data_IF_238007263597
#
_entry.id   IF_238007263597
#
_cell.length_a   1.000
_cell.length_b   1.000
_cell.length_c   1.000
_cell.angle_alpha   90.00
_cell.angle_beta   90.00
_cell.angle_gamma   90.00
#
_symmetry.space_group_name_H-M   'P 1'
#
loop_
_entity.id
_entity.type
_entity.pdbx_description
1 polymer ?
#
# COMPACT_ATOMS: atom_id res chain seq x y z
N UNK A 1 7.47 -10.29 37.87
CA UNK A 1 8.10 -10.09 36.71
C UNK A 1 7.43 -9.96 35.62
N UNK A 2 6.32 -8.85 35.25
CA UNK A 2 5.26 -8.87 34.03
C UNK A 2 5.61 -9.09 33.45
N UNK A 3 5.18 -9.80 32.05
CA UNK A 3 5.02 -10.30 30.91
C UNK A 3 4.90 -9.43 30.09
N UNK A 4 5.83 -8.57 29.10
CA UNK A 4 6.03 -7.04 28.41
C UNK A 4 6.51 -7.90 26.95
N UNK A 5 6.17 -9.02 26.56
CA UNK A 5 6.29 -9.28 25.28
C UNK A 5 4.57 -8.46 24.27
N UNK A 6 4.88 -7.06 24.54
CA UNK A 6 3.83 -6.37 24.31
C UNK A 6 3.95 -6.92 22.48
N UNK A 7 3.63 -7.45 21.58
CA UNK A 7 2.98 -7.76 20.52
C UNK A 7 1.87 -7.48 19.84
N UNK A 8 1.70 -6.23 19.17
CA UNK A 8 0.07 -6.19 18.74
C UNK A 8 0.07 -6.38 16.97
N UNK A 9 -0.79 -7.31 17.01
CA UNK A 9 -1.42 -7.86 16.23
C UNK A 9 -2.39 -7.61 15.37
N UNK A 10 -1.81 -6.57 13.93
CA UNK A 10 -3.06 -5.91 13.17
C UNK A 10 -3.41 -7.03 12.19
N UNK A 11 -4.72 -7.15 12.28
CA UNK A 11 -5.86 -8.16 10.70
C UNK A 11 -5.90 -6.64 9.82
N UNK A 12 -5.50 -7.43 8.91
CA UNK A 12 -6.49 -7.04 7.46
C UNK A 12 -7.62 -8.18 7.21
N UNK A 13 -8.32 -7.56 6.53
CA UNK A 13 -9.57 -8.50 5.33
C UNK A 13 -8.95 -8.56 4.21
N UNK A 14 -9.35 -9.70 3.60
CA UNK A 14 -9.12 -10.06 1.87
C UNK A 14 -8.92 -8.95 1.32
N UNK A 15 -7.68 -8.95 0.76
CA UNK A 15 -7.54 -7.99 -0.53
C UNK A 15 -8.68 -7.73 -1.31
N UNK A 16 -9.26 -6.43 -1.85
CA UNK A 16 -10.56 -6.30 -2.59
C UNK A 16 -10.27 -6.81 -4.01
N UNK A 17 -11.47 -7.38 -4.99
CA UNK A 17 -11.66 -8.09 -5.89
C UNK A 17 -10.22 -7.38 -6.82
N UNK A 18 -11.21 -5.93 -6.89
CA UNK A 18 -10.89 -4.73 -7.68
C UNK A 18 -8.77 -4.50 -7.81
N UNK A 19 -8.27 -4.18 -6.71
CA UNK A 19 -7.00 -3.80 -5.96
C UNK A 19 -6.31 -5.40 -6.48
N UNK A 20 -6.78 -6.49 -6.55
CA UNK A 20 -6.53 -7.52 -7.31
C UNK A 20 -5.90 -8.15 -7.87
N UNK A 21 -7.00 -7.77 -9.08
CA UNK A 21 -7.13 -7.72 -10.42
C UNK A 21 -6.07 -6.61 -10.78
N UNK A 22 -6.13 -5.99 -10.73
CA UNK A 22 -5.18 -4.33 -11.03
C UNK A 22 -3.65 -4.90 -10.78
N UNK A 23 -3.43 -5.20 -9.35
CA UNK A 23 -2.58 -5.90 -9.10
C UNK A 23 -1.74 -6.68 -9.91
N UNK A 24 -2.30 -7.60 -10.33
CA UNK A 24 -2.08 -8.99 -11.46
C UNK A 24 -1.77 -8.08 -12.52
N UNK A 25 -2.79 -6.96 -13.53
CA UNK A 25 -2.55 -6.56 -14.67
C UNK A 25 -1.02 -6.05 -14.66
N UNK A 26 -0.89 -4.81 -13.24
CA UNK A 26 -0.08 -3.66 -13.39
C UNK A 26 1.09 -4.31 -13.13
N UNK A 27 1.51 -5.19 -12.62
CA UNK A 27 3.05 -5.41 -11.53
C UNK A 27 3.35 -7.23 -12.00
N UNK A 28 2.22 -7.49 -12.53
CA UNK A 28 2.37 -9.54 -12.25
C UNK A 28 2.11 -9.55 -14.08
N UNK A 29 2.24 -8.64 -15.22
CA UNK A 29 1.79 -9.06 -16.61
C UNK A 29 0.95 -10.27 -16.75
N UNK A 30 -0.27 -9.80 -15.46
CA UNK A 30 -1.43 -11.42 -15.74
C UNK A 30 -0.75 -12.29 -14.90
N UNK A 31 0.41 -12.67 -14.39
CA UNK A 31 0.61 -13.99 -13.31
C UNK A 31 -0.09 -13.84 -12.01
N UNK A 32 -1.24 -14.60 -12.04
CA UNK A 32 -2.15 -14.90 -10.79
C UNK A 32 -0.97 -15.68 -9.67
N UNK A 33 0.05 -15.82 -10.19
CA UNK A 33 0.86 -16.82 -9.27
C UNK A 33 1.89 -16.05 -8.31
N UNK A 34 1.49 -14.62 -8.94
CA UNK A 34 2.43 -13.76 -8.10
C UNK A 34 2.05 -13.09 -7.32
N UNK A 35 0.70 -13.22 -6.88
CA UNK A 35 -0.15 -12.00 -6.06
C UNK A 35 -0.02 -12.66 -5.06
N UNK A 36 0.76 -12.46 -3.92
CA UNK A 36 1.18 -13.01 -2.82
C UNK A 36 0.38 -12.39 -1.45
N UNK A 37 0.10 -11.19 -1.45
CA UNK A 37 -0.60 -10.50 -0.44
C UNK A 37 -1.98 -10.49 0.00
N UNK A 38 -2.62 -11.50 -0.82
CA UNK A 38 -4.16 -11.69 -1.12
C UNK A 38 -4.17 -11.26 0.79
N UNK A 39 -4.07 -12.47 1.52
CA UNK A 39 -4.29 -12.51 2.97
C UNK A 39 -2.60 -12.02 3.25
N UNK A 40 -3.17 -10.72 4.15
CA UNK A 40 -1.99 -10.02 4.53
C UNK A 40 -1.76 -9.70 6.24
N UNK A 41 -1.50 -9.77 7.34
CA UNK A 41 -1.33 -9.30 8.35
C UNK A 41 0.10 -8.30 8.96
N UNK A 42 0.39 -7.14 10.08
CA UNK A 42 0.86 -7.25 10.21
C UNK A 42 1.29 -7.18 12.38
N UNK A 43 2.57 -7.59 12.63
CA UNK A 43 3.01 -7.92 14.20
C UNK A 43 3.54 -6.57 14.19
N UNK A 44 3.60 -6.30 15.48
CA UNK A 44 4.83 -5.06 15.98
C UNK A 44 5.60 -5.50 17.37
N UNK A 45 6.49 -5.75 17.10
CA UNK A 45 6.99 -5.76 18.19
C UNK A 45 8.17 -4.66 19.08
N UNK A 46 8.17 -4.73 20.10
CA UNK A 46 8.88 -3.03 20.80
C UNK A 46 10.27 -3.81 21.28
N UNK A 47 11.10 -5.01 20.58
CA UNK A 47 12.93 -5.64 20.71
C UNK A 47 12.92 -6.20 19.72
N UNK A 48 13.71 -6.15 19.34
CA UNK A 48 14.61 -7.21 17.96
C UNK A 48 14.54 -8.16 18.33
N UNK A 49 14.41 -8.06 19.48
CA UNK A 49 15.08 -10.14 19.69
C UNK A 49 13.72 -10.71 19.92
N UNK A 50 12.71 -10.22 20.25
CA UNK A 50 11.29 -10.51 20.31
C UNK A 50 10.63 -10.95 19.06
N UNK A 51 11.25 -9.97 18.26
CA UNK A 51 10.89 -9.99 16.71
C UNK A 51 11.42 -11.37 15.78
N UNK A 52 12.85 -11.28 16.10
CA UNK A 52 13.55 -12.32 15.41
C UNK A 52 13.20 -13.92 16.27
N UNK A 53 12.94 -13.88 17.29
CA UNK A 53 11.92 -15.02 17.93
C UNK A 53 10.87 -15.06 17.55
N UNK A 54 10.35 -14.31 17.08
CA UNK A 54 8.94 -14.47 16.24
C UNK A 54 9.06 -15.41 14.77
N UNK A 55 10.30 -14.96 14.30
CA UNK A 55 10.68 -15.17 12.68
C UNK A 55 11.01 -16.58 13.16
N UNK A 56 11.39 -17.06 14.21
CA UNK A 56 11.88 -18.77 14.17
C UNK A 56 10.97 -19.44 14.60
N UNK A 57 9.80 -18.29 15.28
CA UNK A 57 8.57 -19.54 16.28
C UNK A 57 7.68 -19.96 15.21
N UNK A 58 7.61 -19.02 13.95
CA UNK A 58 6.42 -19.08 12.78
C UNK A 58 7.22 -20.04 11.92
N UNK A 59 8.41 -19.63 11.54
CA UNK A 59 9.48 -20.82 11.08
C UNK A 59 9.36 -22.17 11.51
N UNK A 60 9.20 -22.53 12.91
CA UNK A 60 9.29 -23.58 13.09
C UNK A 60 7.45 -24.56 13.15
N UNK A 61 6.95 -23.74 12.68
CA UNK A 61 5.07 -23.88 12.93
C UNK A 61 4.39 -23.90 11.19
N UNK A 62 5.22 -23.20 10.41
CA UNK A 62 4.73 -22.87 9.21
C UNK A 62 5.58 -22.95 8.18
N UNK A 63 5.52 -23.65 6.98
CA UNK A 63 6.41 -23.17 6.02
C UNK A 63 6.49 -22.08 4.92
N UNK A 64 7.85 -21.80 6.10
CA UNK A 64 8.05 -20.43 4.63
C UNK A 64 8.52 -20.61 3.27
N UNK A 65 8.32 -19.69 2.70
CA UNK A 65 8.27 -19.78 1.03
C UNK A 65 9.22 -18.62 0.83
N UNK A 66 9.62 -17.47 1.45
CA UNK A 66 10.19 -16.41 1.40
C UNK A 66 10.46 -15.81 2.40
N UNK A 67 11.22 -14.93 2.74
CA UNK A 67 11.65 -14.14 3.91
C UNK A 67 12.64 -12.60 2.94
N UNK A 68 12.09 -11.57 3.07
CA UNK A 68 12.40 -10.27 3.15
C UNK A 68 13.42 -9.53 4.58
N UNK A 69 14.17 -9.90 4.73
CA UNK A 69 14.84 -9.55 6.23
C UNK A 69 15.58 -7.70 5.97
N UNK A 70 14.62 -7.04 6.15
CA UNK A 70 15.24 -5.36 6.18
C UNK A 70 15.72 -4.78 7.06
N UNK A 71 15.76 -5.90 8.30
CA UNK A 71 16.32 -5.98 9.78
C UNK A 71 17.59 -5.85 9.79
N UNK A 72 18.78 -7.19 8.49
CA UNK A 72 19.48 -6.91 8.67
C UNK A 72 19.92 -6.66 6.89
N UNK A 73 19.44 -6.60 6.23
CA UNK A 73 19.25 -5.61 4.72
C UNK A 73 18.90 -4.54 4.65
N UNK A 74 18.62 -3.56 5.22
CA UNK A 74 17.94 -2.41 5.27
C UNK A 74 18.14 -1.66 3.56
N UNK A 75 16.59 -1.41 3.55
CA UNK A 75 16.59 -0.26 2.50
C UNK A 75 17.54 0.96 2.00
N UNK A 76 18.05 1.34 0.71
CA UNK A 76 18.68 2.79 0.72
C UNK A 76 18.29 3.66 1.68
N UNK A 77 17.04 3.80 1.68
CA UNK A 77 16.41 4.77 2.52
C UNK A 77 16.85 4.68 4.07
N UNK A 78 16.66 3.23 4.30
CA UNK A 78 17.08 2.82 5.91
C UNK A 78 16.29 2.74 6.62
N UNK A 79 14.80 2.36 5.43
CA UNK A 79 13.79 1.40 6.39
C UNK A 79 14.24 -0.01 6.21
N UNK A 80 13.51 -0.20 7.60
CA UNK A 80 13.54 -1.89 7.70
C UNK A 80 12.14 -2.52 8.70
N UNK A 81 11.68 -3.53 8.28
CA UNK A 81 11.32 -4.44 8.94
C UNK A 81 11.48 -6.12 8.26
N UNK A 82 10.46 -7.13 8.60
CA UNK A 82 10.77 -8.56 7.90
C UNK A 82 9.14 -8.73 7.52
N UNK A 83 9.15 -9.13 5.95
CA UNK A 83 8.34 -9.63 5.11
C UNK A 83 8.62 -11.18 4.80
N UNK A 84 7.41 -11.93 5.95
CA UNK A 84 7.43 -13.74 5.63
C UNK A 84 6.78 -13.75 4.78
N UNK A 85 6.61 -14.94 3.73
CA UNK A 85 5.36 -15.25 2.85
C UNK A 85 5.47 -16.44 3.54
N UNK A 86 4.53 -17.13 3.96
CA UNK A 86 4.03 -18.38 4.68
C UNK A 86 3.02 -18.88 3.88
N UNK A 87 3.40 -20.30 3.60
CA UNK A 87 2.16 -21.02 3.04
C UNK A 87 1.16 -21.66 3.77
N UNK A 88 0.15 -21.93 3.54
CA UNK A 88 -1.34 -21.57 4.49
C UNK A 88 -1.48 -23.30 4.02
N UNK A 89 -2.06 -23.93 5.01
CA UNK A 89 -2.78 -24.93 4.58
C UNK A 89 -3.66 -25.57 3.60
N UNK A 90 -4.14 -24.50 3.01
CA UNK A 90 -4.72 -25.09 1.67
C UNK A 90 -4.00 -24.39 0.22
N UNK A 91 -2.51 -24.04 0.73
CA UNK A 91 -1.80 -23.73 -0.49
C UNK A 91 -1.21 -22.34 -1.02
N UNK A 92 -2.57 -21.49 -0.26
CA UNK A 92 -2.58 -20.11 -0.23
C UNK A 92 -0.81 -19.68 0.33
N UNK A 93 -0.63 -18.47 -0.42
CA UNK A 93 0.87 -17.53 0.28
C UNK A 93 -0.30 -17.04 1.56
N UNK A 94 0.21 -16.29 2.71
CA UNK A 94 0.06 -15.07 3.16
C UNK A 94 1.38 -14.41 3.52
N UNK A 95 1.57 -13.05 3.63
CA UNK A 95 2.57 -12.09 3.49
C UNK A 95 2.30 -11.64 5.25
N UNK A 96 2.62 -11.86 6.12
CA UNK A 96 3.20 -11.14 7.16
C UNK A 96 4.62 -10.40 7.80
N UNK A 97 4.08 -9.25 8.20
CA UNK A 97 4.99 -8.21 8.07
C UNK A 97 5.55 -8.45 9.52
N UNK A 98 6.34 -8.25 10.06
CA UNK A 98 6.70 -8.07 11.18
C UNK A 98 7.43 -6.51 11.40
N UNK A 99 6.88 -5.55 11.99
CA UNK A 99 7.35 -4.80 12.43
C UNK A 99 7.82 -3.80 13.21
N UNK A 100 8.99 -3.34 13.59
CA UNK A 100 9.84 -3.04 14.52
C UNK A 100 8.46 -1.55 15.01
N UNK A 101 8.62 -1.31 16.55
CA UNK A 101 7.23 -0.11 16.82
C UNK A 101 7.63 0.99 16.46
N UNK A 102 8.94 1.71 16.61
CA UNK A 102 9.14 2.88 15.96
C UNK A 102 8.64 3.09 14.58
N UNK A 103 8.48 1.99 13.86
CA UNK A 103 8.34 2.20 11.91
C UNK A 103 6.92 2.06 12.20
N UNK A 104 6.24 1.08 12.96
CA UNK A 104 4.61 1.43 13.20
C UNK A 104 4.27 2.95 13.77
N UNK A 105 4.88 3.52 14.48
CA UNK A 105 5.15 4.66 15.08
C UNK A 105 4.89 5.66 13.79
N UNK A 106 5.73 5.50 12.96
CA UNK A 106 5.91 6.68 11.63
C UNK A 106 5.08 6.18 10.57
N UNK A 107 4.57 5.26 10.65
CA UNK A 107 3.52 4.96 9.62
C UNK A 107 2.03 5.65 10.31
N UNK A 108 1.47 5.77 11.76
CA UNK A 108 0.75 6.80 12.12
C UNK A 108 0.33 7.92 12.63
N UNK A 109 1.96 8.81 12.00
CA UNK A 109 2.26 10.01 12.28
C UNK A 109 1.85 10.60 10.90
N UNK A 110 1.70 9.34 9.83
CA UNK A 110 1.84 10.10 7.90
C UNK A 110 3.05 10.73 7.31
N UNK A 111 3.18 11.69 8.09
CA UNK A 111 4.39 12.62 8.50
C UNK A 111 5.85 11.97 7.66
N UNK A 112 6.21 10.66 8.57
CA UNK A 112 7.58 10.10 7.65
C UNK A 112 6.92 8.95 7.08
N UNK A 113 6.21 8.51 6.41
CA UNK A 113 5.55 7.81 5.18
C UNK A 113 5.81 8.25 4.34
N UNK A 114 5.44 9.69 3.97
CA UNK A 114 5.79 10.86 2.74
C UNK A 114 7.38 11.10 2.71
N UNK A 115 7.98 11.41 4.04
CA UNK A 115 9.73 11.46 3.99
C UNK A 115 10.52 10.42 3.23
N UNK A 116 9.92 8.82 3.68
CA UNK A 116 10.63 7.87 2.82
C UNK A 116 10.28 7.72 1.36
N UNK A 117 9.07 8.06 1.50
CA UNK A 117 8.11 8.20 -0.22
C UNK A 117 8.94 9.25 -1.10
N UNK A 118 9.54 10.55 -0.50
CA UNK A 118 9.88 11.16 -1.33
C UNK A 118 10.70 10.94 -2.68
N UNK A 119 10.92 9.76 -2.55
CA UNK A 119 11.99 9.47 -3.80
C UNK A 119 10.75 8.71 -4.40
N UNK A 120 10.14 8.34 -4.33
CA UNK A 120 8.78 7.75 -5.07
C UNK A 120 7.86 8.77 -5.76
N UNK A 121 7.41 9.81 -4.82
CA UNK A 121 6.65 10.87 -4.84
C UNK A 121 7.33 12.28 -6.10
N UNK A 122 8.83 11.60 -6.02
CA UNK A 122 9.78 12.17 -6.69
C UNK A 122 9.36 11.99 -8.58
N UNK A 123 9.90 10.96 -8.31
CA UNK A 123 9.30 9.66 -9.23
C UNK A 123 8.39 9.58 -10.22
N UNK A 124 7.31 9.91 -9.78
CA UNK A 124 6.02 10.00 -10.02
C UNK A 124 5.58 11.79 -10.26
N UNK A 125 5.99 12.57 -10.10
CA UNK A 125 5.78 13.86 -10.44
C UNK A 125 6.95 13.67 -11.37
N UNK A 126 7.80 13.31 -12.08
CA UNK A 126 8.94 13.51 -12.88
C UNK A 126 8.13 12.54 -14.35
N UNK A 127 7.68 11.65 -13.68
CA UNK A 127 7.03 11.03 -15.06
C UNK A 127 5.87 11.15 -15.11
N UNK A 128 4.80 11.89 -14.61
CA UNK A 128 4.05 12.61 -14.75
C UNK A 128 3.83 13.97 -15.67
N UNK A 129 4.56 14.89 -15.17
CA UNK A 129 5.30 16.04 -15.95
C UNK A 129 5.76 15.34 -17.49
N UNK A 130 6.27 14.09 -17.88
CA UNK A 130 7.11 14.21 -19.14
C UNK A 130 5.75 12.90 -19.81
N UNK A 131 4.54 12.68 -19.62
CA UNK A 131 3.49 12.10 -19.59
C UNK A 131 2.68 13.13 -20.23
N UNK A 132 3.04 14.25 -19.75
CA UNK A 132 2.20 15.51 -20.58
C UNK A 132 2.12 16.15 -21.82
N UNK A 133 2.86 15.46 -22.61
CA UNK A 133 2.91 15.69 -24.02
C UNK A 133 1.81 15.55 -24.60
N UNK A 134 1.31 16.78 -26.06
CA UNK A 134 0.47 16.95 -26.53
C UNK A 134 -1.21 16.87 -25.57
N UNK A 135 -1.56 18.17 -25.00
CA UNK A 135 -3.03 17.55 -24.02
C UNK A 135 -2.25 17.26 -22.86
N UNK A 136 -3.11 18.13 -22.03
CA UNK A 136 -2.80 18.56 -20.58
C UNK A 136 -3.22 17.00 -20.54
N UNK A 137 -2.67 16.60 -19.92
CA UNK A 137 -3.02 15.11 -19.05
C UNK A 137 -2.52 15.22 -18.05
N UNK A 138 -3.36 14.67 -16.86
CA UNK A 138 -3.18 14.73 -15.36
C UNK A 138 -2.73 13.12 -15.03
N UNK A 139 -1.99 12.61 -14.36
CA UNK A 139 -1.58 11.53 -13.76
C UNK A 139 -2.00 11.63 -12.07
N UNK A 140 -2.23 10.35 -11.46
CA UNK A 140 -2.59 9.87 -10.18
C UNK A 140 -1.38 8.60 -9.94
N UNK A 141 -0.71 9.03 -9.01
CA UNK A 141 0.22 8.18 -8.16
C UNK A 141 -0.58 7.44 -7.05
N UNK A 142 -0.34 6.23 -7.01
CA UNK A 142 -0.78 5.74 -6.23
C UNK A 142 -0.44 4.38 -5.33
N UNK A 143 0.03 4.59 -4.18
CA UNK A 143 0.75 3.97 -2.67
C UNK A 143 0.19 3.22 -2.10
N UNK A 144 0.31 1.81 -2.20
CA UNK A 144 0.56 0.61 -1.42
C UNK A 144 0.71 0.39 -0.34
N UNK A 145 0.30 1.16 1.03
CA UNK A 145 1.03 1.81 2.43
C UNK A 145 1.31 -0.43 2.94
N UNK A 146 1.27 -1.23 2.59
CA UNK A 146 1.62 -2.51 2.78
C UNK A 146 2.96 -2.83 2.71
N UNK A 147 3.28 -2.63 0.91
CA UNK A 147 3.68 -2.87 0.56
C UNK A 147 5.15 -1.69 -0.46
N UNK A 148 4.90 -0.09 0.11
CA UNK A 148 5.34 0.92 -0.09
C UNK A 148 6.86 0.65 -0.21
N UNK A 149 7.74 -0.04 0.19
CA UNK A 149 9.24 -0.29 0.41
C UNK A 149 9.37 -1.35 -0.23
N UNK A 150 8.26 -1.72 -1.67
CA UNK A 150 8.81 -2.84 -2.33
C UNK A 150 8.42 -2.07 -4.01
N UNK A 151 8.53 -3.24 -4.90
CA UNK A 151 8.90 -2.57 -6.27
C UNK A 151 7.39 -2.63 -6.67
N UNK A 152 6.55 -3.28 -6.02
CA UNK A 152 4.91 -3.63 -5.94
C UNK A 152 4.39 -2.33 -5.58
N UNK A 153 5.10 -1.46 -4.88
CA UNK A 153 4.72 -0.60 -3.48
C UNK A 153 4.03 0.64 -4.57
N UNK A 154 3.97 1.37 -5.61
CA UNK A 154 3.39 2.46 -6.15
C UNK A 154 3.18 1.87 -7.79
N UNK A 155 2.22 2.68 -8.57
CA UNK A 155 2.07 2.55 -9.75
C UNK A 155 1.43 3.72 -10.15
N UNK A 156 1.86 4.39 -11.22
CA UNK A 156 1.18 5.52 -11.85
C UNK A 156 -0.27 5.02 -12.80
N UNK A 157 -0.87 6.19 -12.59
CA UNK A 157 -2.37 5.91 -13.66
C UNK A 157 -2.36 7.10 -14.21
N UNK A 158 -1.76 7.42 -15.79
CA UNK A 158 -2.04 8.47 -16.30
C UNK A 158 -2.96 8.65 -17.35
N UNK A 159 -3.37 9.89 -18.10
CA UNK A 159 -4.02 9.60 -19.18
C UNK A 159 -5.70 10.43 -18.91
N UNK A 160 -5.79 11.25 -17.37
CA UNK A 160 -6.84 12.16 -16.93
C UNK A 160 -7.01 13.31 -17.89
N UNK A 161 -8.04 14.26 -18.13
CA UNK A 161 -8.26 14.92 -19.11
C UNK A 161 -8.24 16.26 -18.28
N UNK A 162 -8.36 16.09 -16.74
CA UNK A 162 -8.47 17.59 -15.90
C UNK A 162 -7.71 17.12 -14.77
N UNK A 163 -7.60 18.14 -13.82
CA UNK A 163 -7.22 17.49 -12.38
C UNK A 163 -8.41 17.46 -11.91
N UNK A 164 -9.52 17.83 -11.92
CA UNK A 164 -10.74 17.53 -11.64
C UNK A 164 -11.63 16.20 -11.53
N UNK A 165 -10.75 15.62 -12.98
CA UNK A 165 -10.86 14.00 -12.97
C UNK A 165 -9.94 12.97 -12.23
N UNK A 166 -9.02 13.61 -12.00
CA UNK A 166 -8.11 12.70 -10.96
C UNK A 166 -7.96 12.89 -9.55
N UNK A 167 -8.71 14.04 -9.31
CA UNK A 167 -9.26 14.36 -7.56
C UNK A 167 -10.24 13.52 -7.55
N UNK A 168 -11.40 13.45 -8.65
CA UNK A 168 -12.05 12.02 -8.17
C UNK A 168 -11.87 10.83 -8.46
N UNK A 169 -10.82 10.27 -9.19
CA UNK A 169 -10.21 9.03 -9.17
C UNK A 169 -9.64 8.86 -8.03
N UNK A 170 -8.78 9.48 -7.49
CA UNK A 170 -8.48 9.45 -5.09
C UNK A 170 -9.25 9.32 -4.59
N UNK A 171 -10.04 10.63 -4.89
CA UNK A 171 -11.06 10.29 -3.94
C UNK A 171 -12.00 8.75 -4.39
N UNK A 172 -12.66 8.76 -4.95
CA UNK A 172 -13.37 7.32 -5.01
C UNK A 172 -11.82 6.05 -4.43
N UNK A 173 -10.88 6.10 -5.14
CA UNK A 173 -10.32 5.03 -4.71
C UNK A 173 -10.07 5.43 -2.95
N UNK A 174 -9.38 6.46 -2.22
CA UNK A 174 -9.58 6.69 -1.28
C UNK A 174 -10.39 6.12 -0.16
N UNK A 175 -12.21 6.45 -0.55
CA UNK A 175 -12.95 6.07 -0.07
C UNK A 175 -12.61 4.58 -0.37
N UNK A 176 -12.76 3.95 -1.35
CA UNK A 176 -13.10 2.12 -1.53
C UNK A 176 -11.61 1.81 -0.57
N UNK A 177 -10.31 2.27 -0.19
CA UNK A 177 -9.53 1.82 0.38
C UNK A 177 -9.80 1.93 1.87
N UNK A 178 -10.26 3.41 2.40
CA UNK A 178 -11.14 3.33 3.55
C UNK A 178 -12.31 2.01 3.89
N UNK A 179 -13.21 2.13 3.49
CA UNK A 179 -14.29 1.03 3.75
C UNK A 179 -13.85 -0.44 2.94
N UNK A 180 -12.96 -0.51 2.41
CA UNK A 180 -12.39 -1.93 2.26
C UNK A 180 -12.31 -2.87 3.69
N UNK A 181 -11.12 -1.34 4.73
CA UNK A 181 -10.81 -1.76 6.67
C UNK A 181 -11.63 -1.60 7.03
N UNK A 182 -12.92 -0.89 7.23
CA UNK A 182 -13.88 -0.35 7.85
C UNK A 182 -15.17 -1.91 8.12
N UNK A 183 -14.66 -1.71 9.52
CA UNK A 183 -15.46 -3.37 10.59
C UNK A 183 -16.82 -2.55 11.43
N UNK A 184 -17.46 -3.28 11.56
CA UNK A 184 -19.02 -2.97 12.45
C UNK A 184 -17.82 -2.99 13.84
N UNK A 185 -18.39 -1.79 14.89
CA UNK A 185 -17.92 -1.62 16.39
C UNK A 185 -16.17 -1.24 16.35
N UNK A 186 -15.41 -0.81 14.95
CA UNK A 186 -14.26 -0.01 15.36
C UNK A 186 -14.52 1.35 15.54
N UNK A 187 -13.79 1.48 16.00
CA UNK A 187 -13.59 2.87 16.41
C UNK A 187 -12.99 3.62 15.18
N UNK A 188 -12.99 5.05 14.79
CA UNK A 188 -12.17 6.05 14.17
C UNK A 188 -10.73 5.62 14.10
N UNK A 189 -10.17 5.72 15.20
CA UNK A 189 -8.75 6.37 15.26
C UNK A 189 -8.05 4.53 15.20
N UNK A 190 -9.02 3.36 15.59
CA UNK A 190 -8.32 2.32 14.96
C UNK A 190 -8.72 1.95 13.27
N UNK A 191 -9.81 2.51 12.68
CA UNK A 191 -9.66 2.16 11.13
C UNK A 191 -8.81 3.17 10.73
N UNK A 192 -8.31 4.10 11.07
CA UNK A 192 -7.31 5.25 10.67
C UNK A 192 -5.85 4.37 10.59
N UNK A 193 -5.31 3.83 12.07
CA UNK A 193 -4.36 2.93 12.24
C UNK A 193 -4.29 2.18 11.43
N UNK A 194 -5.28 1.16 11.36
CA UNK A 194 -5.24 0.06 10.32
C UNK A 194 -5.02 0.38 8.39
N UNK A 195 -5.44 2.10 8.37
CA UNK A 195 -5.47 2.26 7.14
C UNK A 195 -3.78 2.91 6.69
N UNK A 196 -3.23 3.63 7.73
CA UNK A 196 -1.77 3.46 7.11
C UNK A 196 -0.65 2.08 7.37
N UNK A 197 -1.60 1.12 7.39
CA UNK A 197 -0.76 -0.29 7.77
C UNK A 197 -1.14 -0.85 6.44
N UNK A 198 -2.46 -1.29 5.95
CA UNK A 198 -2.91 -1.72 4.27
C UNK A 198 -3.22 -0.88 3.43
N UNK A 199 -3.81 0.15 3.96
CA UNK A 199 -4.79 1.64 2.98
C UNK A 199 -3.48 1.78 1.97
N UNK A 200 -4.24 2.52 0.91
CA UNK A 200 -4.02 2.96 -0.39
C UNK A 200 -4.14 4.34 -0.03
N UNK A 201 -3.21 5.24 -0.31
CA UNK A 201 -2.83 6.40 -0.50
C UNK A 201 -2.69 6.81 -2.50
N UNK A 202 -2.95 7.97 -2.09
CA UNK A 202 -3.61 8.25 -3.87
C UNK A 202 -2.85 10.09 -4.04
N UNK A 203 -2.02 10.37 -5.12
CA UNK A 203 -2.03 11.98 -5.24
C UNK A 203 -1.97 12.13 -6.64
N UNK A 204 -2.69 13.13 -6.86
CA UNK A 204 -2.67 13.63 -7.84
C UNK A 204 -1.12 14.69 -8.51
N UNK A 205 -0.62 13.81 -9.52
CA UNK A 205 0.59 14.43 -10.27
C UNK A 205 1.06 14.65 -11.60
N UNK A 206 1.46 15.76 -11.76
CA UNK A 206 1.48 16.42 -13.73
C UNK A 206 0.28 17.90 -13.47
N UNK A 207 0.50 18.27 -14.80
CA UNK A 207 0.00 19.31 -14.93
C UNK A 207 0.77 21.03 -14.89
N UNK A 208 1.00 21.74 -15.96
CA UNK A 208 1.97 22.90 -15.25
C UNK A 208 1.10 23.92 -14.40
N UNK A 209 1.36 24.12 -13.48
CA UNK A 209 0.93 25.37 -12.47
C UNK A 209 0.03 24.53 -11.36
N UNK A 210 -0.10 23.31 -11.10
CA UNK A 210 -1.26 22.68 -10.33
C UNK A 210 -0.33 22.37 -9.47
N UNK A 211 -0.75 22.70 -8.10
CA UNK A 211 -0.80 22.32 -6.30
C UNK A 211 -0.70 20.51 -6.65
N UNK A 212 0.28 19.65 -6.29
CA UNK A 212 -0.09 18.25 -5.86
C UNK A 212 -1.57 18.38 -4.90
N UNK A 213 -2.31 17.24 -5.26
CA UNK A 213 -3.09 16.99 -4.60
C UNK A 213 -3.06 15.88 -3.98
N UNK A 214 -2.82 15.69 -2.46
CA UNK A 214 -2.97 14.59 -1.74
C UNK A 214 -3.76 13.99 -1.07
N UNK A 215 -4.51 12.73 -1.24
CA UNK A 215 -5.30 12.20 -0.72
C UNK A 215 -5.08 12.12 0.92
N UNK A 216 -4.44 12.02 1.59
CA UNK A 216 -4.00 11.68 2.78
C UNK A 216 -4.82 13.10 3.58
N UNK A 217 -4.53 14.18 2.58
CA UNK A 217 -5.09 15.44 3.51
C UNK A 217 -6.76 15.07 3.73
N UNK A 218 -7.16 14.36 3.07
CA UNK A 218 -8.85 14.12 3.46
C UNK A 218 -9.23 12.80 4.00
N UNK A 219 -8.38 12.04 4.44
CA UNK A 219 -8.27 10.98 4.94
C UNK A 219 -9.27 10.86 6.12
N UNK A 220 -9.37 12.00 7.33
CA UNK A 220 -9.77 12.26 8.38
C UNK A 220 -11.60 12.23 7.77
N UNK A 221 -11.86 13.46 6.39
CA UNK A 221 -13.14 13.66 5.92
C UNK A 221 -13.82 11.92 5.41
N UNK A 222 -12.58 11.36 4.52
CA UNK A 222 -13.37 9.79 4.16
C UNK A 222 -13.72 8.69 5.55
N UNK A 223 -12.70 9.11 6.76
CA UNK A 223 -13.24 8.14 7.62
C UNK A 223 -14.54 8.12 8.17
N UNK A 224 -14.57 9.50 8.44
CA UNK A 224 -15.90 10.37 8.98
C UNK A 224 -16.87 10.15 8.52
N UNK A 225 -17.24 9.99 6.60
CA UNK A 225 -18.05 10.17 6.11
C UNK A 225 -18.27 8.51 5.03
N UNK A 226 -18.71 7.49 5.52
CA UNK A 226 -18.99 6.17 5.04
C UNK A 226 -19.21 6.40 3.32
N UNK A 227 -18.89 5.85 2.77
CA UNK A 227 -18.96 5.82 1.41
C UNK A 227 -19.84 4.57 0.63
N UNK A 228 -20.76 4.66 0.07
CA UNK A 228 -21.86 3.62 -1.04
C UNK A 228 -20.94 3.30 -1.99
N UNK A 229 -21.19 1.98 -2.72
CA UNK A 229 -20.37 1.38 -3.67
C UNK A 229 -20.41 2.21 -5.15
N UNK A 230 -21.26 3.29 -5.14
CA UNK A 230 -21.09 4.47 -6.42
C UNK A 230 -19.71 5.22 -5.91
N UNK A 231 -20.00 5.79 -4.74
CA UNK A 231 -18.89 6.48 -4.23
C UNK A 231 -17.54 6.18 -3.94
N UNK A 232 -17.57 4.80 -4.29
CA UNK A 232 -16.10 3.91 -3.83
C UNK A 232 -15.44 3.54 -5.65
N UNK A 233 -16.74 3.89 -6.91
CA UNK A 233 -16.01 3.18 -7.58
C UNK A 233 -15.47 3.67 -8.54
N UNK A 234 -13.94 3.59 -7.96
CA UNK A 234 -12.64 4.38 -9.02
C UNK A 234 -12.46 3.59 -10.61
N UNK A 235 -13.10 2.40 -10.82
CA UNK A 235 -12.98 1.59 -11.66
C UNK A 235 -13.82 2.27 -13.17
N UNK A 236 -15.04 2.38 -12.64
CA UNK A 236 -15.84 3.73 -13.37
C UNK A 236 -15.11 4.62 -14.32
N UNK A 237 -14.21 4.86 -13.64
CA UNK A 237 -13.53 6.78 -14.42
C UNK A 237 -12.40 5.27 -15.27
N UNK A 238 -12.00 4.16 -15.16
CA UNK A 238 -10.85 3.61 -15.66
C UNK A 238 -11.52 3.47 -17.21
N UNK A 239 -13.04 3.22 -17.06
CA UNK A 239 -13.38 3.03 -18.00
C UNK A 239 -14.20 3.85 -19.16
N UNK A 240 -14.28 4.75 -18.41
CA UNK A 240 -14.69 6.45 -19.19
C UNK A 240 -13.53 7.15 -19.81
N UNK A 241 -11.99 6.89 -19.46
CA UNK A 241 -11.55 7.63 -19.88
C UNK A 241 -9.91 6.86 -20.54
N UNK A 242 -9.06 6.95 -21.44
CA UNK A 242 -8.30 6.18 -21.82
C UNK A 242 -7.36 6.13 -20.89
N UNK A 243 -6.98 5.83 -19.29
CA UNK A 243 -6.02 5.91 -18.60
C UNK A 243 -5.34 4.59 -18.62
N UNK A 244 -4.12 4.87 -18.35
CA UNK A 244 -3.23 3.74 -18.26
C UNK A 244 -2.37 3.88 -17.04
N UNK A 245 -2.28 2.35 -16.62
CA UNK A 245 -1.60 2.09 -15.56
C UNK A 245 -0.20 1.49 -15.43
N UNK A 246 0.56 1.86 -15.28
CA UNK A 246 2.04 1.12 -15.09
C UNK A 246 2.82 1.19 -13.62
N UNK A 247 3.60 0.30 -13.36
CA UNK A 247 4.33 0.43 -12.06
C UNK A 247 5.33 1.66 -12.02
N UNK A 248 5.73 2.27 -11.16
CA UNK A 248 6.16 3.16 -11.01
C UNK A 248 8.02 2.82 -10.50
N UNK A 249 8.40 1.67 -10.24
CA UNK A 249 9.41 0.76 -9.81
C UNK A 249 9.14 0.05 -10.82
N UNK A 250 9.82 -0.10 -11.65
CA UNK A 250 10.65 -1.95 -12.23
C UNK A 250 10.22 -2.55 -11.46
N UNK A 251 9.87 -4.16 -12.10
CA UNK A 251 9.78 -4.93 -10.84
C UNK A 251 11.53 -5.37 -11.13
N UNK A 252 11.90 -6.31 -10.03
CA UNK A 252 13.17 -6.24 -9.80
C UNK A 252 13.48 -7.90 -10.31
N UNK A 253 13.94 -8.24 -10.81
CA UNK A 253 14.43 -10.29 -11.06
C UNK A 253 14.45 -10.82 -10.03
N UNK A 254 15.29 -10.08 -8.99
CA UNK A 254 15.55 -10.74 -7.49
C UNK A 254 14.08 -11.12 -6.40
N UNK A 255 13.29 -10.46 -6.98
CA UNK A 255 11.58 -10.82 -6.53
C UNK A 255 10.81 -11.78 -7.08
N UNK A 256 11.53 -12.74 -7.83
CA UNK A 256 9.89 -13.96 -7.95
C UNK A 256 10.29 -15.00 -6.84
N UNK A 257 9.18 -15.49 -6.79
CA UNK A 257 8.96 -16.58 -5.55
C UNK A 257 9.99 -17.74 -5.92
#
# INVERSE_FOLDING_TARGET
MTDETRTEALKCPLMGRARALEKIRVHYGGDVSLLLDLVRSALVFQSLDDLNAAVDAIGSKHKIVRIRDRIAEPTETGYRDIALYVRTSNDHIATMRLLPGPILEAKRQGHKLYAESQSILAAAQRRGRSSAGEGERYAVAVLDMFNYMDDEGAMLVDGFPSAEIAKEYVWRRMRDSVEELRAANQSREELKQLWFVFGEDSLVVGGEGSDAYYGLADLDFFIDHPASTAERDWLELEQRFPVHSEPLIPRSADNDP
#
